data_IF_784663113099
#
_entry.id   IF_784663113099
#
_cell.length_a   1.000
_cell.length_b   1.000
_cell.length_c   1.000
_cell.angle_alpha   90.00
_cell.angle_beta   90.00
_cell.angle_gamma   90.00
#
_symmetry.space_group_name_H-M   'P 1'
#
loop_
_entity.id
_entity.type
_entity.pdbx_description
1 polymer ?
#
# COMPACT_ATOMS: atom_id res chain seq x y z
N UNK A 1 -27.27 28.59 28.69
CA UNK A 1 -27.72 28.65 27.84
C UNK A 1 -26.11 28.80 26.56
N UNK A 2 -24.93 29.78 27.37
CA UNK A 2 -23.78 30.16 26.87
C UNK A 2 -23.00 29.17 26.88
N UNK A 3 -22.85 28.44 27.62
CA UNK A 3 -21.96 26.88 27.83
C UNK A 3 -22.40 25.38 27.21
N UNK A 4 -23.72 26.09 26.86
CA UNK A 4 -24.44 24.88 25.61
C UNK A 4 -24.26 25.26 24.67
N UNK A 5 -23.87 26.53 23.82
CA UNK A 5 -23.53 27.24 23.10
C UNK A 5 -21.88 26.80 22.74
N UNK A 6 -21.23 27.01 23.20
CA UNK A 6 -20.05 26.68 23.79
C UNK A 6 -19.72 25.16 23.37
N UNK A 7 -20.69 24.31 24.08
CA UNK A 7 -20.23 22.74 23.68
C UNK A 7 -20.78 22.24 22.52
N UNK A 8 -21.70 22.80 21.66
CA UNK A 8 -22.30 22.92 20.74
C UNK A 8 -21.43 22.87 19.69
N UNK A 9 -20.57 24.59 19.56
CA UNK A 9 -19.97 24.90 18.52
C UNK A 9 -18.28 23.66 18.97
N UNK A 10 -17.55 23.16 19.51
CA UNK A 10 -16.88 22.37 19.82
C UNK A 10 -16.81 20.96 19.39
N UNK A 11 -17.94 20.35 19.05
CA UNK A 11 -18.41 19.48 18.55
C UNK A 11 -18.21 19.57 16.93
N UNK A 12 -18.80 20.65 16.41
CA UNK A 12 -18.78 20.85 15.37
C UNK A 12 -17.17 20.96 14.21
N UNK A 13 -16.42 20.89 15.12
CA UNK A 13 -14.70 21.02 14.45
C UNK A 13 -13.96 19.77 14.46
N UNK A 14 -15.11 19.05 15.12
CA UNK A 14 -14.56 16.95 14.77
C UNK A 14 -15.00 16.72 13.56
N UNK A 15 -14.37 17.19 12.51
CA UNK A 15 -15.10 16.59 11.26
C UNK A 15 -13.67 15.85 10.79
N UNK A 16 -13.78 14.05 10.49
CA UNK A 16 -12.70 13.29 10.30
C UNK A 16 -12.91 13.09 8.46
N UNK A 17 -12.45 13.67 8.00
CA UNK A 17 -12.71 13.64 6.36
C UNK A 17 -11.20 12.42 5.62
N UNK A 18 -12.05 11.54 5.32
CA UNK A 18 -10.68 10.42 4.81
C UNK A 18 -11.09 10.65 3.04
N UNK A 19 -10.36 10.67 2.20
CA UNK A 19 -10.42 10.48 0.60
C UNK A 19 -9.38 9.15 0.14
N UNK A 20 -9.81 8.34 -0.57
CA UNK A 20 -8.81 7.33 -1.35
C UNK A 20 -9.04 7.75 -2.63
N UNK A 21 -7.95 8.32 -3.11
CA UNK A 21 -7.93 8.91 -4.27
C UNK A 21 -7.40 8.30 -6.10
N UNK A 22 -7.03 7.43 -5.42
CA UNK A 22 -5.85 6.55 -6.43
C UNK A 22 -5.37 5.07 -6.17
N UNK A 23 -6.07 4.32 -7.07
CA UNK A 23 -5.55 2.66 -6.96
C UNK A 23 -4.89 2.67 -8.12
N UNK A 24 -4.18 2.35 -8.38
CA UNK A 24 -3.19 1.62 -9.23
C UNK A 24 -2.84 0.17 -8.85
N UNK A 25 -3.33 -1.08 -10.15
CA UNK A 25 -2.85 -2.33 -10.43
C UNK A 25 -2.38 -2.26 -11.45
N UNK A 26 -1.40 -3.19 -11.36
CA UNK A 26 -0.11 -3.92 -12.27
C UNK A 26 -0.95 -5.45 -12.77
N UNK A 27 -1.61 -6.02 -13.71
CA UNK A 27 -1.51 -7.19 -13.79
C UNK A 27 -0.89 -7.82 -14.19
N UNK A 28 -1.20 -9.75 -13.30
CA UNK A 28 -0.28 -10.62 -12.70
C UNK A 28 -0.44 -11.29 -13.37
N UNK A 29 0.52 -12.45 -14.02
CA UNK A 29 0.01 -13.65 -14.74
C UNK A 29 -0.16 -14.70 -13.66
N UNK A 30 -1.84 -15.17 -13.66
CA UNK A 30 -2.23 -16.23 -13.10
C UNK A 30 -2.45 -17.60 -13.79
N UNK A 31 -1.18 -17.67 -15.00
CA UNK A 31 -1.32 -18.96 -15.34
C UNK A 31 -1.23 -20.48 -14.55
N UNK A 32 -2.16 -21.34 -15.23
CA UNK A 32 -2.28 -22.38 -14.42
C UNK A 32 -1.60 -23.43 -14.02
N UNK A 33 -0.79 -23.79 -13.20
CA UNK A 33 0.56 -24.25 -12.97
C UNK A 33 1.57 -23.17 -11.87
N UNK A 34 1.41 -22.00 -11.79
CA UNK A 34 2.21 -21.05 -11.22
C UNK A 34 2.02 -21.33 -9.67
N UNK A 35 3.16 -21.86 -9.04
CA UNK A 35 3.02 -21.70 -7.21
C UNK A 35 2.08 -20.49 -7.11
N UNK A 36 0.93 -21.33 -5.47
CA UNK A 36 0.51 -20.17 -4.76
C UNK A 36 1.28 -18.89 -4.53
N UNK A 37 0.64 -17.78 -4.71
CA UNK A 37 1.45 -16.83 -4.35
C UNK A 37 1.06 -16.82 -2.92
N UNK A 38 2.18 -15.76 -2.23
CA UNK A 38 1.72 -15.27 -1.00
C UNK A 38 1.27 -13.73 -0.86
N UNK A 39 0.44 -13.29 -0.54
CA UNK A 39 0.30 -11.41 -0.44
C UNK A 39 1.03 -11.02 0.53
N UNK A 40 1.97 -10.36 0.19
CA UNK A 40 2.62 -9.21 1.07
C UNK A 40 1.78 -7.88 1.19
N UNK A 41 1.69 -6.64 2.05
CA UNK A 41 0.95 -5.34 2.17
C UNK A 41 2.47 -4.85 2.89
N UNK A 42 2.73 -3.73 2.71
CA UNK A 42 2.99 -2.75 3.24
C UNK A 42 2.71 -1.60 3.21
N UNK A 43 2.54 -0.60 4.32
CA UNK A 43 1.93 0.62 4.43
C UNK A 43 3.04 1.43 5.17
N UNK A 44 2.76 2.72 4.49
CA UNK A 44 3.48 3.97 4.85
C UNK A 44 2.90 5.07 5.30
N UNK A 45 3.20 6.37 6.13
CA UNK A 45 2.25 7.35 5.96
C UNK A 45 3.34 8.78 5.91
N UNK A 46 2.76 9.60 5.53
CA UNK A 46 3.57 10.88 5.89
C UNK A 46 2.46 12.10 6.41
N UNK A 47 2.79 12.62 7.47
CA UNK A 47 2.37 13.68 8.10
C UNK A 47 2.42 15.30 7.62
N UNK A 48 1.29 15.86 7.37
CA UNK A 48 1.62 17.47 7.03
C UNK A 48 1.14 17.96 8.00
N UNK A 49 1.51 19.52 8.03
CA UNK A 49 0.59 20.61 9.62
C UNK A 49 1.24 21.52 9.00
N UNK A 50 0.00 22.47 8.34
CA UNK A 50 0.25 23.57 7.89
C UNK A 50 1.03 24.05 6.75
N UNK A 51 0.90 22.78 6.06
CA UNK A 51 1.90 22.60 4.86
C UNK A 51 3.45 21.86 4.89
N UNK A 52 3.67 21.88 5.99
CA UNK A 52 5.24 21.15 6.29
C UNK A 52 4.69 19.73 6.40
N UNK A 53 5.90 19.09 5.48
CA UNK A 53 6.18 17.57 5.34
C UNK A 53 7.33 17.45 6.40
N UNK A 54 6.96 16.23 6.74
CA UNK A 54 8.38 15.84 7.67
C UNK A 54 8.88 14.76 7.16
N UNK A 55 8.23 13.55 6.39
CA UNK A 55 7.85 12.19 5.50
C UNK A 55 8.15 12.15 4.43
N UNK A 56 8.62 13.19 3.21
CA UNK A 56 9.33 12.50 1.82
C UNK A 56 9.35 11.33 1.47
N UNK A 57 10.27 10.40 2.13
CA UNK A 57 10.53 9.19 1.44
C UNK A 57 9.46 8.23 1.86
N UNK A 58 8.33 8.50 1.87
CA UNK A 58 7.28 7.07 2.47
C UNK A 58 6.74 6.27 1.70
N UNK A 59 6.78 7.02 0.29
CA UNK A 59 6.51 6.10 -0.62
C UNK A 59 7.66 4.98 -0.77
N UNK A 60 9.15 5.54 -0.69
CA UNK A 60 9.87 4.00 -0.89
C UNK A 60 10.41 3.69 0.34
N UNK A 61 9.78 4.10 1.34
CA UNK A 61 9.76 3.08 2.59
C UNK A 61 8.49 2.28 2.53
N UNK A 62 7.47 2.40 2.09
CA UNK A 62 6.15 1.24 1.74
C UNK A 62 6.85 0.41 0.46
N UNK A 63 7.55 1.04 -0.56
CA UNK A 63 8.19 0.19 -1.50
C UNK A 63 9.29 -0.71 -1.00
N UNK A 64 10.18 -0.51 -0.17
CA UNK A 64 11.46 -1.22 0.97
C UNK A 64 10.41 -2.01 1.49
N UNK A 65 9.84 -1.80 2.15
CA UNK A 65 9.25 -2.73 2.85
C UNK A 65 8.54 -4.04 2.58
N UNK A 66 7.73 -3.69 1.24
CA UNK A 66 7.17 -4.27 0.20
C UNK A 66 8.29 -5.34 -0.20
N UNK A 67 9.25 -5.26 -0.36
CA UNK A 67 10.52 -6.34 -0.84
C UNK A 67 10.66 -6.84 0.24
N UNK A 68 11.04 -6.40 1.14
CA UNK A 68 11.77 -6.70 2.20
C UNK A 68 10.99 -8.39 2.83
N UNK A 69 9.68 -7.97 2.41
CA UNK A 69 8.66 -9.48 2.75
C UNK A 69 9.14 -10.01 1.86
N UNK A 70 9.05 -10.18 0.38
CA UNK A 70 9.46 -11.54 -0.70
C UNK A 70 11.03 -11.42 -0.98
N UNK A 71 11.37 -11.76 0.14
CA UNK A 71 13.31 -11.64 0.48
C UNK A 71 13.84 -12.95 -0.25
N UNK A 72 12.62 -14.28 -1.23
CA UNK A 72 13.17 -15.51 -1.68
C UNK A 72 12.02 -15.54 -2.69
N UNK A 73 11.85 -14.61 -3.42
CA UNK A 73 10.63 -14.75 -4.65
C UNK A 73 10.65 -13.16 -5.30
N UNK A 74 9.81 -13.59 -6.30
CA UNK A 74 9.67 -12.27 -7.34
C UNK A 74 8.09 -11.75 -6.92
N UNK A 75 8.04 -10.27 -7.06
CA UNK A 75 7.04 -9.16 -6.52
C UNK A 75 6.16 -9.46 -8.09
N UNK A 76 5.00 -10.02 -8.17
CA UNK A 76 3.90 -9.46 -9.17
C UNK A 76 2.83 -8.71 -8.65
N UNK A 77 2.30 -8.24 -9.49
CA UNK A 77 0.94 -7.66 -9.15
C UNK A 77 0.48 -6.48 -8.10
N UNK A 78 1.63 -5.65 -8.43
CA UNK A 78 1.36 -4.68 -7.37
C UNK A 78 0.58 -3.85 -7.53
N UNK A 79 -0.53 -3.63 -6.16
CA UNK A 79 -1.69 -2.57 -6.18
C UNK A 79 -0.91 -1.84 -4.96
N UNK A 80 -0.84 -0.61 -5.65
CA UNK A 80 -0.92 0.78 -5.15
C UNK A 80 -1.82 1.73 -4.42
N UNK A 81 -2.68 2.02 -3.59
CA UNK A 81 -3.18 2.70 -3.21
C UNK A 81 -3.13 3.91 -2.06
N UNK A 82 -3.57 5.11 -3.01
CA UNK A 82 -2.76 5.97 -2.19
C UNK A 82 -4.34 6.75 -1.59
N UNK A 83 -4.13 6.98 -0.35
CA UNK A 83 -5.49 7.55 0.58
C UNK A 83 -5.06 8.97 1.72
N UNK A 84 -5.78 9.85 2.07
CA UNK A 84 -5.56 11.23 2.81
C UNK A 84 -6.27 11.00 3.27
N UNK A 85 -5.97 11.18 5.34
CA UNK A 85 -6.75 12.16 6.05
C UNK A 85 -6.78 13.23 5.91
N UNK A 86 -7.66 13.86 6.29
CA UNK A 86 -8.05 15.25 6.22
C UNK A 86 -8.17 15.87 7.61
N UNK A 87 -7.63 16.49 8.36
CA UNK A 87 -7.70 17.73 9.84
C UNK A 87 -7.92 18.76 9.30
N UNK A 88 -7.77 19.96 10.03
CA UNK A 88 -8.54 20.84 9.97
C UNK A 88 -7.44 22.11 9.85
N UNK A 89 -6.07 21.74 10.10
CA UNK A 89 -5.11 21.84 9.78
C UNK A 89 -3.54 21.33 9.55
N UNK A 90 -4.07 19.86 9.46
CA UNK A 90 -2.90 18.34 8.96
C UNK A 90 -3.97 18.21 8.05
N UNK A 91 -3.36 17.17 7.36
CA UNK A 91 -3.03 16.16 6.36
C UNK A 91 -2.43 14.70 6.19
N UNK A 92 -2.91 13.77 6.32
CA UNK A 92 -1.93 12.92 6.74
C UNK A 92 -2.21 11.79 4.81
N UNK A 93 -1.29 12.20 4.55
CA UNK A 93 -1.25 10.92 3.58
C UNK A 93 -0.90 9.39 3.60
N UNK A 94 -1.33 8.35 3.54
CA UNK A 94 -1.23 7.11 3.49
C UNK A 94 -0.92 6.35 2.19
N UNK A 95 -0.44 5.22 2.21
CA UNK A 95 0.14 4.73 1.27
C UNK A 95 -0.07 3.07 1.72
N UNK A 96 -1.24 2.48 0.83
CA UNK A 96 -0.94 0.67 0.71
C UNK A 96 -0.48 0.17 -0.30
N UNK A 97 0.38 -0.55 -0.12
CA UNK A 97 1.35 -1.36 -1.44
C UNK A 97 0.67 -2.91 -1.17
N UNK A 98 0.60 -3.53 -2.36
CA UNK A 98 0.05 -5.09 -2.20
C UNK A 98 1.12 -5.52 -2.78
N UNK A 99 1.28 -6.66 -2.85
CA UNK A 99 1.27 -7.69 -4.29
C UNK A 99 1.85 -9.08 -3.99
N UNK A 100 1.92 -10.25 -5.38
CA UNK A 100 1.63 -11.22 -5.05
C UNK A 100 3.46 -11.50 -4.62
N UNK A 101 4.03 -12.08 -3.79
CA UNK A 101 5.38 -12.54 -3.86
C UNK A 101 4.88 -14.21 -4.00
N UNK A 102 5.70 -14.70 -5.28
CA UNK A 102 5.74 -15.68 -5.79
C UNK A 102 7.31 -16.13 -5.33
N UNK A 103 7.25 -17.23 -4.48
CA UNK A 103 8.61 -17.79 -4.43
C UNK A 103 9.40 -18.68 -5.66
N UNK A 104 10.51 -18.57 -5.73
CA UNK A 104 11.32 -18.67 -6.92
C UNK A 104 11.26 -19.93 -7.37
N UNK A 105 10.34 -20.23 -8.46
CA UNK A 105 10.13 -22.01 -8.88
C UNK A 105 11.98 -21.99 -9.77
N UNK A 106 12.17 -22.65 -8.74
CA UNK A 106 13.19 -23.75 -9.90
C UNK A 106 13.59 -23.56 -11.33
N UNK A 107 12.57 -23.13 -11.90
CA UNK A 107 12.74 -22.84 -13.50
C UNK A 107 13.57 -21.24 -14.01
N UNK A 108 13.93 -20.49 -13.15
CA UNK A 108 14.06 -19.40 -13.67
C UNK A 108 15.50 -19.02 -13.63
N UNK A 109 16.12 -20.63 -13.02
CA UNK A 109 17.41 -20.45 -12.81
C UNK A 109 18.13 -20.93 -14.70
N UNK A 110 17.22 -21.10 -15.52
CA UNK A 110 17.76 -22.02 -16.64
C UNK A 110 17.73 -23.24 -17.15
N UNK A 111 16.91 -23.79 -16.49
CA UNK A 111 16.44 -25.13 -16.41
C UNK A 111 15.58 -26.06 -16.02
N UNK A 112 14.52 -25.70 -16.74
CA UNK A 112 13.20 -26.11 -16.90
C UNK A 112 13.03 -26.74 -18.10
N UNK A 113 13.99 -28.21 -18.16
CA UNK A 113 13.35 -29.54 -19.44
C UNK A 113 12.44 -29.66 -19.37
N UNK A 114 12.19 -29.48 -20.58
CA UNK A 114 11.02 -30.25 -21.40
C UNK A 114 10.78 -31.27 -20.99
N UNK A 115 9.42 -31.44 -20.23
CA UNK A 115 8.35 -32.94 -20.27
C UNK A 115 7.03 -32.76 -20.78
N UNK A 116 7.30 -32.77 -22.43
CA UNK A 116 6.25 -32.99 -23.62
C UNK A 116 6.74 -35.01 -23.01
N UNK A 117 5.93 -35.42 -22.11
CA UNK A 117 5.72 -36.89 -22.47
C UNK A 117 4.08 -36.85 -23.67
N UNK A 118 4.45 -37.66 -24.63
CA UNK A 118 3.69 -38.36 -25.43
C UNK A 118 2.08 -38.23 -25.66
#
# INVERSE_FOLDING_TARGET
MRWIILAFCSFLFWGCAHSIHVVHSNPYDQSPGKADPEMVEARSEQGVVLGFTFDTDYVDRAYNTLQAKCTKGRIEGITTQFSTSLGFFSWTNKILMRGFCYPVSKCETGNCAKKWSW
#
